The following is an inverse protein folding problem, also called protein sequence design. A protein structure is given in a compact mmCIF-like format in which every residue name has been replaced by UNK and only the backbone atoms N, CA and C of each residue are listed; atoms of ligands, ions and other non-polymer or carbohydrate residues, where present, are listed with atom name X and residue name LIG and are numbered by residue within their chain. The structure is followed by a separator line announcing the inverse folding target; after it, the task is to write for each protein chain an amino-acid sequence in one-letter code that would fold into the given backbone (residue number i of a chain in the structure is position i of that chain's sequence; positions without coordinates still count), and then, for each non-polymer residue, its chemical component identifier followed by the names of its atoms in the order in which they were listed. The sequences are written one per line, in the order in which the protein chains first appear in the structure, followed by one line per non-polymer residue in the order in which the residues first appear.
data_IF_036781607675
#
_entry.id   IF_036781607675
#
_cell.length_a   1.000
_cell.length_b   1.000
_cell.length_c   1.000
_cell.angle_alpha   90.00
_cell.angle_beta   90.00
_cell.angle_gamma   90.00
#
_symmetry.space_group_name_H-M   'P 1'
#
loop_
_entity.id
_entity.type
_entity.pdbx_description
1 polymer ?
#
# COMPACT_ATOMS: atom_id res chain seq x y z
N UNK A 1 3.49 10.35 -0.90
CA UNK A 1 4.42 10.96 0.19
C UNK A 1 4.14 10.75 2.05
N UNK A 2 3.60 11.39 2.58
CA UNK A 2 2.53 11.34 3.56
C UNK A 2 0.72 11.16 3.32
N UNK A 3 0.43 11.18 2.38
CA UNK A 3 -1.29 11.40 2.07
C UNK A 3 -1.10 9.35 1.93
N UNK A 4 -0.33 8.97 0.94
CA UNK A 4 -0.45 7.44 0.61
C UNK A 4 -0.05 6.43 2.19
N UNK A 5 1.08 7.54 3.13
CA UNK A 5 1.23 6.04 4.10
C UNK A 5 -0.10 6.34 4.94
N UNK A 6 -0.92 7.44 5.26
CA UNK A 6 -1.93 7.71 5.90
C UNK A 6 -3.59 7.17 5.44
N UNK A 7 -3.13 6.92 4.09
CA UNK A 7 -4.24 6.44 3.14
C UNK A 7 -4.14 4.65 3.85
N UNK A 8 -2.88 3.91 4.04
CA UNK A 8 -2.69 3.06 4.40
C UNK A 8 -3.07 2.77 5.80
N UNK A 9 -2.54 3.42 6.88
CA UNK A 9 -3.44 3.24 7.78
C UNK A 9 -4.79 3.00 8.00
N UNK A 10 -5.65 4.30 7.49
CA UNK A 10 -7.04 4.27 7.24
C UNK A 10 -7.41 2.92 6.67
N UNK A 11 -6.48 2.34 5.65
CA UNK A 11 -6.77 0.86 5.66
C UNK A 11 -6.36 -0.34 6.46
N UNK A 12 -5.68 -0.01 6.98
CA UNK A 12 -5.04 -0.98 8.43
C UNK A 12 -6.73 -0.85 9.25
N UNK A 13 -7.02 0.39 10.04
CA UNK A 13 -8.08 0.63 10.52
C UNK A 13 -9.51 -0.10 10.16
N UNK A 14 -9.52 0.17 9.07
CA UNK A 14 -10.61 -0.86 8.50
C UNK A 14 -10.33 -2.13 8.62
N UNK A 15 -9.31 -2.35 7.90
CA UNK A 15 -9.05 -4.08 8.40
C UNK A 15 -9.58 -4.57 9.42
N UNK A 16 -9.23 -3.63 10.48
CA UNK A 16 -9.24 -4.05 12.05
C UNK A 16 -10.57 -4.04 12.02
N UNK A 17 -11.30 -3.04 12.09
CA UNK A 17 -12.75 -2.77 12.21
C UNK A 17 -13.24 -4.04 11.66
N UNK A 18 -13.24 -4.64 10.20
CA UNK A 18 -14.12 -6.11 9.85
C UNK A 18 -13.53 -7.20 10.53
N UNK A 19 -12.63 -7.29 10.65
CA UNK A 19 -11.95 -8.41 11.85
C UNK A 19 -12.48 -8.51 13.14
N UNK A 20 -12.82 -7.26 13.76
CA UNK A 20 -13.19 -7.53 14.95
C UNK A 20 -15.23 -7.68 15.01
N UNK A 21 -15.45 -7.70 13.40
CA UNK A 21 -16.91 -7.64 13.48
C UNK A 21 -17.56 -9.27 13.20
N UNK A 22 -16.61 -10.01 12.33
CA UNK A 22 -16.03 -11.04 12.29
C UNK A 22 -16.75 -12.23 13.37
N UNK A 23 -17.58 -12.65 13.52
CA UNK A 23 -18.52 -13.99 12.25
C UNK A 23 -19.44 -13.13 12.40
N UNK A 24 -20.09 -12.36 12.90
CA UNK A 24 -21.44 -11.44 13.56
C UNK A 24 -22.25 -10.23 12.59
N UNK A 25 -21.37 -9.49 12.38
CA UNK A 25 -21.66 -8.50 11.88
C UNK A 25 -20.57 -7.36 10.70
N UNK A 26 -20.06 -8.49 9.49
CA UNK A 26 -19.41 -7.99 8.47
C UNK A 26 -20.40 -6.81 7.69
N UNK A 27 -19.81 -5.15 7.28
CA UNK A 27 -20.67 -4.47 6.98
C UNK A 27 -20.13 -4.64 5.07
N UNK A 28 -21.01 -5.19 4.12
CA UNK A 28 -20.43 -5.17 3.12
C UNK A 28 -19.73 -4.40 2.22
N UNK A 29 -20.10 -2.59 2.53
CA UNK A 29 -20.18 -1.84 1.78
C UNK A 29 -18.87 -1.38 2.37
N UNK A 30 -18.56 -1.97 3.65
CA UNK A 30 -16.60 -1.91 4.26
C UNK A 30 -16.09 -2.92 3.46
N UNK A 31 -16.35 -3.77 3.41
CA UNK A 31 -15.71 -5.09 2.59
C UNK A 31 -15.44 -4.68 1.65
N UNK A 32 -16.43 -4.05 0.60
CA UNK A 32 -15.97 -3.73 -0.89
C UNK A 32 -14.64 -2.46 -1.02
N UNK A 33 -15.41 -1.92 0.00
CA UNK A 33 -14.26 -0.51 0.30
C UNK A 33 -12.47 -1.23 0.28
N UNK A 34 -12.95 -1.98 1.30
CA UNK A 34 -11.10 -2.57 1.73
C UNK A 34 -10.70 -3.37 0.61
N UNK A 35 -11.64 -4.37 -0.08
CA UNK A 35 -10.64 -5.26 -0.81
C UNK A 35 -10.34 -4.27 -2.49
N UNK A 36 -11.22 -2.94 -2.66
CA UNK A 36 -10.30 -2.16 -3.31
C UNK A 36 -9.59 -1.28 -3.33
N UNK A 37 -8.98 -0.91 -1.88
CA UNK A 37 -7.84 -0.41 -1.35
C UNK A 37 -7.12 -1.49 -1.42
N UNK A 38 -7.28 -2.48 -0.89
CA UNK A 38 -6.48 -3.79 -0.90
C UNK A 38 -5.54 -3.89 -2.68
N UNK A 39 -6.39 -4.07 -3.36
CA UNK A 39 -5.95 -4.04 -4.89
C UNK A 39 -4.87 -2.72 -5.37
N UNK A 40 -5.06 -1.94 -5.21
CA UNK A 40 -4.71 -0.68 -5.30
C UNK A 40 -3.15 -0.61 -4.65
N UNK A 41 -3.47 -0.94 -3.18
CA UNK A 41 -1.88 -1.55 -2.23
C UNK A 41 -0.94 -2.42 -2.84
N UNK A 42 -1.91 -3.09 -3.58
CA UNK A 42 -1.18 -5.00 -4.55
C UNK A 42 -0.77 -4.48 -6.05
N UNK A 43 -1.29 -3.34 -6.49
CA UNK A 43 -0.87 -3.01 -7.41
C UNK A 43 0.87 -2.28 -7.76
N UNK A 44 0.51 -1.32 -5.96
CA UNK A 44 1.41 -0.87 -6.50
C UNK A 44 2.69 -1.84 -5.23
N UNK A 45 2.95 -3.50 -6.01
CA UNK A 45 3.77 -4.25 -5.19
C UNK A 45 5.19 -3.32 -4.15
N UNK A 46 5.99 -1.91 -5.22
CA UNK A 46 6.59 -1.17 -4.52
C UNK A 46 6.41 -0.11 -4.96
N UNK A 47 6.04 1.04 -3.96
CA UNK A 47 5.55 2.40 -4.86
C UNK A 47 6.86 3.40 -5.14
N UNK A 48 6.98 3.60 -6.31
CA UNK A 48 7.93 4.38 -6.93
C UNK A 48 9.04 5.36 -6.46
N UNK A 49 8.27 5.89 -5.12
CA UNK A 49 9.02 6.49 -4.32
C UNK A 49 9.93 5.89 -3.50
N UNK A 50 9.34 4.62 -2.62
CA UNK A 50 10.22 3.80 -2.37
C UNK A 50 11.31 2.97 -3.27
N UNK A 51 11.04 2.89 -4.45
CA UNK A 51 12.03 2.35 -5.42
C UNK A 51 13.21 3.27 -5.42
N UNK A 52 12.67 4.57 -5.52
CA UNK A 52 13.52 5.74 -5.62
C UNK A 52 14.45 5.78 -4.50
N UNK A 53 13.74 6.06 -3.18
CA UNK A 53 14.52 6.04 -1.96
C UNK A 53 15.10 4.93 -1.75
N UNK A 54 15.21 3.70 -1.68
CA UNK A 54 16.32 2.63 -1.83
C UNK A 54 17.21 2.61 -2.71
N UNK A 55 17.15 2.47 -3.93
CA UNK A 55 18.17 3.31 -4.92
C UNK A 55 19.27 4.18 -4.44
N UNK A 56 18.68 5.16 -3.66
CA UNK A 56 19.83 6.05 -2.99
C UNK A 56 20.30 5.52 -1.86
N UNK A 57 19.64 5.17 -1.08
CA UNK A 57 20.67 4.43 -0.02
C UNK A 57 21.23 3.46 -0.15
N UNK A 58 20.73 2.67 -1.38
CA UNK A 58 22.21 1.94 -1.76
C UNK A 58 22.96 2.17 -2.78
N UNK A 59 23.00 3.60 -2.93
CA UNK A 59 24.06 3.85 -3.56
C UNK A 59 24.87 5.07 -2.67
N UNK A 60 24.73 5.51 -1.82
CA UNK A 60 25.53 5.93 -0.81
C UNK A 60 25.95 5.62 0.25
N UNK A 61 25.09 4.35 0.84
CA UNK A 61 25.36 3.30 1.71
C UNK A 61 26.98 3.09 1.71
N UNK A 62 27.66 3.20 2.21
CA UNK A 62 29.08 2.45 2.65
C UNK A 62 28.65 1.07 2.91
N UNK A 63 29.71 0.16 1.98
CA UNK A 63 29.69 -1.20 1.68
C UNK A 63 29.49 -2.22 2.92
N UNK A 64 29.92 -1.58 3.79
CA UNK A 64 30.23 -2.39 5.50
C UNK A 64 28.68 -1.84 6.03
N UNK A 65 27.95 -0.84 5.53
CA UNK A 65 26.75 -0.43 6.32
C UNK A 65 25.20 -1.57 6.41
N UNK A 66 25.05 -1.56 7.23
CA UNK A 66 23.65 -2.87 6.95
C UNK A 66 22.90 -1.85 6.02
N UNK A 67 22.64 -0.94 6.17
CA UNK A 67 21.76 -0.43 5.02
C UNK A 67 20.99 -1.01 3.65
N UNK A 68 22.21 -1.46 2.99
CA UNK A 68 21.68 -2.66 2.10
C UNK A 68 21.05 -3.62 2.32
N UNK A 69 21.12 -4.56 3.36
CA UNK A 69 20.78 -5.32 4.21
C UNK A 69 19.02 -5.14 4.69
N UNK A 70 19.05 -4.22 5.23
CA UNK A 70 17.50 -3.30 6.00
C UNK A 70 16.59 -3.05 4.38
N UNK A 71 17.59 -2.44 3.09
CA UNK A 71 16.59 -1.91 2.00
C UNK A 71 16.00 -3.84 1.74
N UNK A 72 16.50 -4.63 1.35
CA UNK A 72 16.79 -6.00 1.26
C UNK A 72 15.39 -6.26 2.24
N UNK A 73 15.37 -6.58 2.69
CA UNK A 73 14.67 -6.71 3.78
C UNK A 73 12.80 -5.83 3.46
N UNK A 74 12.77 -4.62 3.63
CA UNK A 74 12.45 -3.75 2.94
C UNK A 74 11.60 -4.35 1.87
N UNK A 75 12.09 -4.67 0.59
CA UNK A 75 11.59 -4.67 -0.26
C UNK A 75 11.15 -6.52 -0.29
N UNK A 76 11.73 -7.24 0.77
CA UNK A 76 11.11 -8.34 1.25
C UNK A 76 9.43 -8.78 1.26
N UNK A 77 9.42 -7.41 2.36
CA UNK A 77 8.42 -7.14 3.81
C UNK A 77 7.39 -6.37 2.55
N UNK A 78 7.55 -5.91 1.84
CA UNK A 78 6.55 -5.04 0.80
C UNK A 78 5.82 -5.99 -0.18
N UNK A 79 6.78 -7.62 -0.88
CA UNK A 79 6.40 -8.02 -1.95
C UNK A 79 5.25 -9.32 -1.28
N UNK A 80 5.86 -9.08 -0.04
CA UNK A 80 4.77 -10.44 1.13
C UNK A 80 3.32 -9.74 0.98
N UNK A 81 3.59 -8.10 1.76
CA UNK A 81 2.39 -7.91 1.65
C UNK A 81 1.09 -7.60 0.60
N UNK A 82 2.04 -7.50 -0.46
CA UNK A 82 1.31 -7.12 -1.61
C UNK A 82 0.68 -8.31 -1.94
N UNK A 83 1.34 -9.45 -1.73
CA UNK A 83 0.71 -11.05 -2.25
C UNK A 83 -0.54 -10.92 -1.32
N UNK A 84 -0.44 -10.88 -0.21
CA UNK A 84 -1.75 -11.05 1.27
C UNK A 84 -2.90 -10.27 0.16
N UNK A 85 -2.34 -8.93 0.17
CA UNK A 85 -3.43 -8.11 -0.37
C UNK A 85 -4.12 -8.53 -1.56
N UNK A 86 -3.71 -9.01 -2.52
CA UNK A 86 -4.59 -9.54 -3.07
C UNK A 86 -5.73 -10.69 -3.09
N UNK A 87 -4.74 -11.61 -2.44
CA UNK A 87 -5.36 -12.69 -1.60
C UNK A 87 -6.84 -12.64 -0.96
N UNK A 88 -6.10 -11.02 0.08
CA UNK A 88 -7.66 -11.15 1.07
C UNK A 88 -8.74 -10.06 -0.04
N UNK A 89 -8.42 -9.04 -0.84
CA UNK A 89 -9.44 -8.65 -1.50
C UNK A 89 -10.14 -9.53 -2.14
N UNK A 90 -9.53 -10.57 -2.83
CA UNK A 90 -10.82 -11.89 -3.55
C UNK A 90 -11.46 -12.21 -1.92
N UNK A 91 -11.33 -12.50 -0.93
CA UNK A 91 -11.97 -12.87 -0.09
C UNK A 91 -13.03 -11.88 0.20
N UNK A 92 -12.52 -10.71 0.72
CA UNK A 92 -13.30 -9.29 0.94
C UNK A 92 -14.41 -9.13 -0.21
N UNK A 93 -14.25 -9.49 -1.63
CA UNK A 93 -14.94 -9.32 -2.40
C UNK A 93 -16.23 -10.54 -2.18
N UNK A 94 -15.97 -11.80 -1.70
CA UNK A 94 -16.79 -12.69 -1.39
C UNK A 94 -17.84 -12.29 0.02
N UNK A 95 -17.05 -11.71 0.90
CA UNK A 95 -17.96 -11.33 2.47
C UNK A 95 -19.10 -10.10 1.59
N UNK A 96 -18.21 -9.21 0.59
CA UNK A 96 -19.12 -8.27 0.10
C UNK A 96 -20.23 -8.45 -0.42
N UNK A 97 -20.06 -9.44 -1.84
CA UNK A 97 -21.58 -10.40 -2.26
C UNK A 97 -22.45 -10.90 -1.75
N UNK A 98 -21.93 -11.82 -0.46
CA UNK A 98 -22.94 -12.88 0.07
C UNK A 98 -23.20 -12.23 1.47
N UNK A 99 -22.72 -11.44 1.50
CA UNK A 99 -22.75 -10.89 3.38
C UNK A 99 -22.19 -11.37 4.37
N UNK A 100 -21.64 -12.51 4.28
CA UNK A 100 -21.24 -13.45 5.48
C UNK A 100 -19.57 -13.97 4.78
N UNK A 101 -19.24 -14.87 5.59
CA UNK A 101 -18.35 -15.58 5.17
C UNK A 101 -18.80 -16.75 5.83
N UNK A 102 -18.06 -17.92 4.75
CA UNK A 102 -17.81 -19.59 5.07
C UNK A 102 -16.86 -19.85 6.01
N UNK A 103 -16.01 -19.45 6.51
CA UNK A 103 -15.05 -19.21 6.65
C UNK A 103 -14.21 -17.88 7.65
N UNK A 104 -15.30 -17.93 8.51
CA UNK A 104 -15.13 -16.17 9.06
C UNK A 104 -13.87 -16.26 10.03
N UNK A 105 -13.35 -17.39 10.79
CA UNK A 105 -12.39 -17.46 11.39
C UNK A 105 -11.50 -17.28 11.00
N UNK A 106 -10.98 -17.85 9.62
CA UNK A 106 -10.29 -18.22 9.07
C UNK A 106 -9.96 -16.39 8.15
N UNK A 107 -10.76 -16.07 7.39
CA UNK A 107 -11.04 -14.58 7.22
C UNK A 107 -10.51 -13.61 8.12
N UNK A 108 -10.86 -13.59 9.13
CA UNK A 108 -10.45 -12.99 10.42
C UNK A 108 -9.11 -13.28 10.75
N UNK A 109 -8.15 -14.52 11.00
CA UNK A 109 -6.98 -14.36 10.98
C UNK A 109 -6.44 -13.88 9.87
N UNK A 110 -6.59 -13.59 9.16
CA UNK A 110 -5.83 -12.93 7.48
C UNK A 110 -6.17 -11.99 7.12
N UNK A 111 -6.75 -11.49 8.10
CA UNK A 111 -7.18 -9.73 8.11
C UNK A 111 -6.59 -8.78 9.00
N UNK A 112 -6.35 -9.81 10.44
CA UNK A 112 -5.51 -9.62 11.21
C UNK A 112 -4.18 -9.26 10.70
N UNK A 113 -3.37 -10.62 10.42
CA UNK A 113 -2.22 -10.83 9.62
C UNK A 113 -2.17 -9.34 8.95
N UNK A 114 -2.74 -8.96 7.75
CA UNK A 114 -2.25 -8.25 7.01
C UNK A 114 -2.82 -6.63 7.75
N UNK A 115 -3.54 -6.19 8.69
CA UNK A 115 -3.62 -5.13 9.21
C UNK A 115 -2.01 -4.96 10.13
N UNK A 116 -1.89 -5.56 10.65
CA UNK A 116 -0.86 -5.67 11.51
C UNK A 116 0.25 -5.44 10.71
N UNK A 117 0.86 -6.48 9.30
CA UNK A 117 1.74 -6.17 8.54
C UNK A 117 1.45 -4.82 7.71
N UNK A 118 0.42 -4.28 7.62
CA UNK A 118 0.71 -2.98 7.42
C UNK A 118 0.79 -1.76 8.18
N UNK A 119 0.67 -1.98 9.24
CA UNK A 119 1.09 -0.69 10.75
C UNK A 119 2.63 -0.94 10.51
N UNK A 120 3.22 -2.43 10.98
CA UNK A 120 4.85 -2.96 10.98
C UNK A 120 5.88 -1.79 9.75
N UNK A 121 4.81 -2.18 8.97
CA UNK A 121 5.78 -1.56 7.48
C UNK A 121 5.73 -0.17 7.63
N UNK A 122 4.78 0.28 7.88
CA UNK A 122 4.43 2.40 7.77
C UNK A 122 5.75 2.42 9.40
N UNK A 123 5.51 1.85 10.41
CA UNK A 123 6.44 1.94 11.68
C UNK A 123 8.16 2.22 11.31
N UNK A 124 8.06 1.14 10.64
CA UNK A 124 9.59 0.90 10.01
C UNK A 124 10.08 1.45 9.28
N UNK A 125 8.75 2.08 8.15
CA UNK A 125 9.33 2.90 6.78
C UNK A 125 9.88 4.80 8.19
N UNK A 126 8.91 5.23 8.82
CA UNK A 126 9.28 5.80 9.56
C UNK A 126 10.71 5.71 10.64
N UNK A 127 10.66 4.79 11.66
CA UNK A 127 11.75 4.88 12.64
C UNK A 127 12.96 4.37 11.91
N UNK A 128 13.39 3.96 10.83
CA UNK A 128 14.24 3.33 10.62
C UNK A 128 14.56 4.07 8.63
N UNK A 129 13.80 3.62 8.08
CA UNK A 129 14.03 3.62 6.08
C UNK A 129 14.35 5.63 6.37
N UNK A 130 13.39 6.29 6.36
CA UNK A 130 13.99 7.41 6.57
C UNK A 130 14.67 8.21 7.44
N UNK A 131 14.81 8.13 8.16
CA UNK A 131 15.62 8.45 9.16
C UNK A 131 17.11 7.93 8.37
N UNK A 132 17.31 6.89 8.22
CA UNK A 132 18.39 6.21 7.14
C UNK A 132 19.02 7.11 5.92
N UNK A 133 17.74 7.53 5.40
CA UNK A 133 18.03 8.11 3.96
C UNK A 133 18.28 10.12 4.27
N UNK A 134 17.71 9.86 5.54
CA UNK A 134 18.26 11.73 5.74
C UNK A 134 19.86 11.65 6.47
N UNK A 135 20.17 11.02 6.61
CA UNK A 135 21.21 10.70 7.35
C UNK A 135 22.60 10.52 6.45
N UNK A 136 22.45 10.14 4.99
CA UNK A 136 23.07 9.69 4.21
C UNK A 136 22.91 10.78 3.00
N UNK A 137 22.04 11.56 2.88
CA UNK A 137 21.78 12.54 1.61
C UNK A 137 22.49 13.55 2.18
N UNK A 138 22.82 14.36 1.19
CA UNK A 138 23.38 15.99 1.68
C UNK A 138 22.36 16.36 1.57
N UNK A 139 22.11 17.57 1.76
CA UNK A 139 21.27 18.97 1.70
C UNK A 139 20.20 19.22 0.12
N UNK A 140 21.38 19.07 -0.85
CA UNK A 140 21.60 19.10 -2.49
C UNK A 140 20.47 17.91 -2.92
N UNK A 141 20.80 16.84 -2.48
CA UNK A 141 20.79 15.49 -3.25
C UNK A 141 19.58 14.95 -2.12
N UNK A 142 18.74 15.78 -1.09
CA UNK A 142 17.59 15.85 -0.16
C UNK A 142 16.69 16.76 -1.33
N UNK A 143 17.12 17.86 -1.71
CA UNK A 143 16.59 18.84 -2.42
C UNK A 143 16.11 17.75 -3.94
N UNK A 144 17.15 17.15 -4.22
CA UNK A 144 16.86 16.41 -5.74
C UNK A 144 15.91 15.14 -5.70
N UNK A 145 16.16 14.16 -4.38
CA UNK A 145 14.53 13.46 -3.85
C UNK A 145 13.86 14.09 -3.92
N UNK A 146 13.14 15.34 -3.89
CA UNK A 146 12.45 15.71 -3.51
C UNK A 146 11.70 16.29 -4.84
N UNK A 147 12.11 16.75 -5.33
CA UNK A 147 11.99 17.29 -7.08
C UNK A 147 11.49 15.75 -8.09
N UNK A 148 12.81 14.91 -7.59
CA UNK A 148 12.23 13.70 -8.43
C UNK A 148 10.84 13.15 -8.15
N UNK A 149 10.73 12.88 -6.62
CA UNK A 149 9.38 12.24 -6.02
C UNK A 149 8.17 13.16 -6.56
N UNK A 150 8.29 14.68 -6.40
CA UNK A 150 7.16 15.67 -6.61
C UNK A 150 6.73 15.17 -7.70
N UNK A 151 7.84 15.02 -9.28
CA UNK A 151 8.12 14.85 -10.30
C UNK A 151 7.26 13.28 -11.01
N UNK A 152 7.31 12.22 -9.94
CA UNK A 152 6.99 11.38 -9.97
C UNK A 152 5.11 10.90 -9.49
N UNK A 153 5.31 11.24 -8.75
CA UNK A 153 3.88 12.08 -7.59
C UNK A 153 2.80 13.44 -8.69
N UNK A 154 3.49 14.06 -9.40
CA UNK A 154 2.64 14.87 -10.75
C UNK A 154 2.40 13.77 -12.22
N UNK A 155 3.33 12.87 -12.22
CA UNK A 155 3.03 12.01 -13.11
C UNK A 155 2.10 10.63 -12.95
N UNK A 156 2.07 10.43 -11.51
CA UNK A 156 1.08 9.58 -11.19
C UNK A 156 -0.53 9.86 -10.98
N UNK A 157 -0.52 11.17 -10.37
CA UNK A 157 -1.62 11.94 -10.69
C UNK A 157 -2.59 12.32 -12.15
N UNK A 158 -1.86 12.72 -13.11
CA UNK A 158 -2.33 12.61 -14.41
C UNK A 158 -2.51 11.53 -14.45
N UNK A 159 -2.01 10.69 -14.45
CA UNK A 159 -2.49 8.80 -14.69
C UNK A 159 -3.56 8.55 -14.32
N UNK A 160 -4.19 8.40 -13.07
CA UNK A 160 -5.22 8.55 -11.76
C UNK A 160 -6.73 9.08 -12.95
N UNK A 161 -5.64 10.58 -13.23
CA UNK A 161 -7.19 11.61 -13.96
C UNK A 161 -7.07 10.69 -15.11
N UNK A 162 -6.68 11.03 -15.96
CA UNK A 162 -6.32 10.59 -17.35
C UNK A 162 -7.05 8.98 -17.16
N UNK A 163 -6.87 7.99 -16.34
CA UNK A 163 -7.87 6.74 -16.09
C UNK A 163 -9.28 6.77 -15.65
N UNK A 164 -9.50 8.09 -14.70
CA UNK A 164 -10.91 8.42 -14.84
C UNK A 164 -11.69 8.45 -15.80
N UNK A 165 -10.55 9.60 -16.57
CA UNK A 165 -11.49 10.24 -18.39
C UNK A 165 -11.57 9.36 -18.83
N UNK A 166 -10.68 8.17 -19.07
CA UNK A 166 -10.85 6.93 -20.13
C UNK A 166 -12.27 6.21 -19.05
N UNK A 167 -12.74 5.68 -17.75
CA UNK A 167 -14.05 5.63 -17.27
C UNK A 167 -15.05 5.95 -17.61
N UNK A 168 -14.59 7.54 -17.66
CA UNK A 168 -16.11 8.40 -17.72
C UNK A 168 -16.33 8.66 -19.27
N UNK A 169 -15.47 8.51 -20.47
CA UNK A 169 -15.86 8.18 -21.65
C UNK A 169 -16.79 6.78 -22.03
N UNK A 170 -16.82 5.58 -21.32
CA UNK A 170 -17.13 4.68 -21.80
C UNK A 170 -18.60 4.12 -21.00
N UNK A 171 -19.29 5.13 -20.85
CA UNK A 171 -20.54 5.27 -20.78
C UNK A 171 -21.61 5.83 -21.77
N UNK A 172 -21.24 5.99 -22.82
CA UNK A 172 -22.17 6.83 -23.68
C UNK A 172 -22.30 6.15 -25.12
N UNK A 173 -22.95 4.89 -25.09
CA UNK A 173 -23.20 4.48 -26.32
C UNK A 173 -24.96 3.85 -25.66
N UNK A 174 -26.20 4.30 -26.01
CA UNK A 174 -27.21 3.61 -25.82
C UNK A 174 -27.55 2.90 -27.03
N UNK A 175 -27.64 1.44 -26.79
CA UNK A 175 -27.82 0.45 -28.30
C UNK A 175 -29.21 1.04 -29.13
N UNK A 176 -29.07 0.64 -30.17
CA UNK A 176 -30.14 0.42 -31.56
C UNK A 176 -30.22 -0.61 -31.88
#
# INVERSE_FOLDING_TARGET
MAEDRAAQRALADLLEEIADALPTTANRSAAALAAARLRRLAAQAQPAEETALFALIEAHAPVEAGARHVVAIARREGALLAGLAIELADALDGLAREGRSGEAEALGYMLRACFDAIRRRLDWMEAVILPQARALLTPLETRDLGDHLAAIAARQSLRVRSGLAVIDGDRAKPGR
#
